data_IF_126316000652
#
_entry.id   IF_126316000652
#
_cell.length_a   1.000
_cell.length_b   1.000
_cell.length_c   1.000
_cell.angle_alpha   90.00
_cell.angle_beta   90.00
_cell.angle_gamma   90.00
#
_symmetry.space_group_name_H-M   'P 1'
#
loop_
_entity.id
_entity.type
_entity.pdbx_description
1 polymer ?
#
# COMPACT_ATOMS: atom_id res chain seq x y z
N UNK A 1 -5.94 24.47 -0.14
CA UNK A 1 -5.07 24.02 -0.67
C UNK A 1 -3.61 24.70 -0.42
N UNK A 2 -2.62 24.11 -1.03
CA UNK A 2 -1.22 24.49 -1.37
C UNK A 2 -1.99 25.30 -2.82
N UNK A 3 -0.87 26.15 -3.58
CA UNK A 3 -1.25 26.65 -4.60
C UNK A 3 -0.39 25.86 -5.30
N UNK A 4 0.37 24.84 -5.50
CA UNK A 4 1.84 24.33 -5.66
C UNK A 4 1.86 23.54 -5.81
N UNK A 5 2.01 22.03 -6.10
CA UNK A 5 2.28 20.45 -5.61
C UNK A 5 3.80 20.70 -4.39
N UNK A 6 3.57 20.22 -3.70
CA UNK A 6 5.13 19.95 -3.27
C UNK A 6 6.12 19.36 -3.13
N UNK A 7 5.97 18.09 -4.17
CA UNK A 7 6.55 17.33 -5.18
C UNK A 7 7.32 18.28 -6.34
N UNK A 8 6.61 18.64 -6.86
CA UNK A 8 7.24 19.28 -8.23
C UNK A 8 6.88 20.80 -8.60
N UNK A 9 6.17 21.22 -8.01
CA UNK A 9 6.06 23.11 -7.71
C UNK A 9 4.69 23.07 -9.48
N UNK A 10 3.94 21.84 -9.60
CA UNK A 10 2.83 22.25 -10.81
C UNK A 10 1.88 23.00 -9.65
N UNK A 11 1.39 23.92 -10.50
CA UNK A 11 0.31 25.05 -9.85
C UNK A 11 -0.86 23.83 -9.96
N UNK A 12 -1.74 24.15 -8.84
CA UNK A 12 -3.27 23.34 -8.57
C UNK A 12 -4.10 23.98 -9.70
N UNK A 13 -4.37 25.00 -10.44
CA UNK A 13 -4.90 24.83 -11.60
C UNK A 13 -4.84 23.47 -12.68
N UNK A 14 -3.61 23.13 -12.60
CA UNK A 14 -2.96 22.03 -13.76
C UNK A 14 -3.59 20.38 -13.15
N UNK A 15 -4.20 20.24 -11.63
CA UNK A 15 -4.55 19.24 -11.21
C UNK A 15 -5.87 18.84 -11.61
N UNK A 16 -6.07 17.24 -11.85
CA UNK A 16 -7.11 16.94 -12.32
C UNK A 16 -7.89 16.75 -10.87
N UNK A 17 -8.72 16.64 -11.08
CA UNK A 17 -9.74 16.02 -10.37
C UNK A 17 -10.22 14.68 -9.93
N UNK A 18 -9.37 14.12 -9.06
CA UNK A 18 -9.63 12.53 -8.72
C UNK A 18 -10.79 12.18 -8.02
N UNK A 19 -11.30 12.87 -7.07
CA UNK A 19 -12.28 12.58 -5.98
C UNK A 19 -13.37 14.21 -5.89
N UNK A 20 -14.37 13.72 -5.76
CA UNK A 20 -15.28 14.93 -4.93
C UNK A 20 -16.55 14.32 -4.11
N UNK A 21 -16.76 14.79 -2.72
CA UNK A 21 -17.51 14.33 -2.61
C UNK A 21 -17.83 15.25 -0.82
N UNK A 22 -19.16 14.80 -0.34
CA UNK A 22 -19.46 15.97 1.10
C UNK A 22 -19.27 14.61 1.93
N UNK A 23 -18.81 15.08 3.02
CA UNK A 23 -18.12 14.54 3.97
C UNK A 23 -18.59 15.74 5.48
N UNK A 24 -19.31 15.20 6.69
CA UNK A 24 -19.55 15.23 7.51
C UNK A 24 -19.97 17.11 6.80
N UNK A 25 -20.81 17.45 6.03
CA UNK A 25 -21.41 18.36 5.37
C UNK A 25 -20.08 19.63 4.65
N UNK A 26 -19.14 19.08 4.84
CA UNK A 26 -18.32 20.14 3.85
C UNK A 26 -17.95 19.27 2.81
N UNK A 27 -17.26 20.22 1.79
CA UNK A 27 -17.02 19.57 0.25
C UNK A 27 -15.59 19.04 0.34
N UNK A 28 -14.92 17.54 0.34
CA UNK A 28 -14.00 17.40 0.33
C UNK A 28 -13.50 16.77 -1.57
N UNK A 29 -12.66 18.02 -1.79
CA UNK A 29 -11.86 17.45 -3.32
C UNK A 29 -10.46 16.90 -2.79
N UNK A 30 -10.22 16.02 -3.62
CA UNK A 30 -9.15 15.78 -4.43
C UNK A 30 -8.26 15.73 -5.29
N UNK A 31 -7.49 16.34 -5.74
CA UNK A 31 -6.51 16.94 -7.01
C UNK A 31 -5.47 15.76 -6.85
N UNK A 32 -5.26 15.54 -8.13
CA UNK A 32 -4.30 14.70 -8.57
C UNK A 32 -3.34 15.45 -9.61
N UNK A 33 -2.19 15.51 -8.93
CA UNK A 33 -0.96 16.55 -10.12
C UNK A 33 -0.62 15.65 -11.45
N UNK A 34 -0.65 16.49 -12.50
CA UNK A 34 -0.45 16.00 -13.55
C UNK A 34 1.21 15.33 -14.35
N UNK A 35 2.11 15.99 -13.34
CA UNK A 35 3.14 15.87 -13.53
C UNK A 35 3.88 14.75 -12.98
N UNK A 36 3.68 15.18 -11.42
CA UNK A 36 4.32 13.80 -10.72
C UNK A 36 3.39 12.93 -9.55
N UNK A 37 2.23 12.94 -9.86
CA UNK A 37 0.82 11.70 -9.55
C UNK A 37 0.59 11.58 -8.08
N UNK A 38 1.14 13.03 -7.48
CA UNK A 38 0.73 13.28 -6.22
C UNK A 38 -0.98 13.78 -5.78
N UNK A 39 -1.41 12.99 -5.49
CA UNK A 39 -2.75 13.83 -4.48
C UNK A 39 -3.01 13.77 -3.38
N UNK A 40 -3.56 15.03 -3.32
CA UNK A 40 -3.59 15.96 -2.43
C UNK A 40 -4.96 16.42 -2.48
N UNK A 41 -5.93 15.79 -0.83
CA UNK A 41 -7.17 16.47 -0.42
C UNK A 41 -7.19 17.39 0.25
N UNK A 42 -8.29 18.44 0.04
CA UNK A 42 -9.12 19.93 0.26
C UNK A 42 -8.13 20.09 1.72
N UNK A 43 -8.14 21.50 2.21
CA UNK A 43 -7.80 21.95 3.06
C UNK A 43 -7.33 21.59 4.57
N UNK A 44 -6.39 21.01 4.79
CA UNK A 44 -6.11 20.45 6.42
C UNK A 44 -6.07 22.34 6.69
N UNK A 45 -7.23 22.74 7.37
CA UNK A 45 -6.94 23.75 8.08
C UNK A 45 -6.56 23.85 9.31
N UNK A 46 -5.69 22.90 9.94
CA UNK A 46 -5.10 22.78 10.91
C UNK A 46 -3.55 22.69 10.90
N UNK A 47 -3.19 23.10 11.61
CA UNK A 47 -1.75 23.22 11.83
C UNK A 47 -1.06 21.44 12.80
N UNK A 48 0.26 21.19 12.17
CA UNK A 48 0.34 20.04 12.44
C UNK A 48 0.04 19.76 13.43
N UNK A 49 0.13 19.96 15.01
CA UNK A 49 -0.30 19.31 16.04
C UNK A 49 -1.68 19.11 16.48
N UNK A 50 -2.49 20.20 15.71
CA UNK A 50 -4.19 20.82 15.79
C UNK A 50 -4.46 18.96 14.69
N UNK A 51 -3.89 19.00 13.81
CA UNK A 51 -4.60 18.03 12.77
C UNK A 51 -4.06 16.35 13.02
N UNK A 52 -2.82 16.47 13.83
CA UNK A 52 -2.54 15.19 14.57
C UNK A 52 -3.59 15.05 15.96
N UNK A 53 -3.87 16.34 16.75
CA UNK A 53 -4.88 16.04 17.62
C UNK A 53 -6.18 15.34 16.89
N UNK A 54 -6.67 16.18 16.07
CA UNK A 54 -7.89 15.91 15.47
C UNK A 54 -8.03 14.47 15.36
N UNK A 55 -7.12 13.82 14.49
CA UNK A 55 -7.66 12.82 14.17
C UNK A 55 -6.85 11.56 15.62
N UNK A 56 -6.54 11.86 16.58
CA UNK A 56 -6.27 10.73 17.56
C UNK A 56 -7.20 11.21 18.69
N UNK A 57 -7.99 11.87 18.04
CA UNK A 57 -9.18 12.18 19.39
C UNK A 57 -11.12 11.98 18.93
N UNK A 58 -10.71 10.86 17.66
CA UNK A 58 -11.71 10.41 16.68
C UNK A 58 -11.56 8.72 16.97
N UNK A 59 -11.41 7.83 17.87
CA UNK A 59 -11.63 6.38 17.65
C UNK A 59 -10.84 5.90 17.08
N UNK A 60 -9.97 4.89 17.94
CA UNK A 60 -9.32 3.65 17.71
C UNK A 60 -7.99 3.92 16.48
N UNK A 61 -6.74 3.44 16.79
CA UNK A 61 -5.56 3.00 15.78
C UNK A 61 -5.85 2.04 14.38
N UNK A 62 -7.36 1.77 14.30
CA UNK A 62 -7.36 1.04 13.33
C UNK A 62 -6.59 1.29 11.64
N UNK A 63 -5.37 0.82 11.82
CA UNK A 63 -5.51 0.53 10.35
C UNK A 63 -6.30 -0.50 9.56
N UNK A 64 -7.00 0.42 8.29
CA UNK A 64 -8.31 -0.51 7.64
C UNK A 64 -7.49 -0.73 6.76
N UNK A 65 -8.16 -2.46 6.09
CA UNK A 65 -8.01 -2.74 5.71
C UNK A 65 -9.24 -3.79 4.88
N UNK A 66 -9.30 -4.20 3.55
CA UNK A 66 -10.19 -4.54 2.64
C UNK A 66 -10.28 -5.84 3.35
N UNK A 67 -11.28 -6.22 3.58
CA UNK A 67 -12.07 -7.92 3.84
C UNK A 67 -12.42 -8.67 2.41
N UNK A 68 -12.50 -9.80 3.17
CA UNK A 68 -12.92 -11.05 1.62
C UNK A 68 -14.47 -10.74 1.23
N UNK A 69 -15.72 -9.82 2.05
CA UNK A 69 -16.59 -9.43 1.47
C UNK A 69 -16.76 -7.72 0.69
N UNK A 70 -15.25 -7.43 0.59
CA UNK A 70 -15.15 -6.28 0.27
C UNK A 70 -15.78 -5.01 1.15
N UNK A 71 -16.00 -5.49 2.17
CA UNK A 71 -15.87 -4.70 3.25
C UNK A 71 -14.64 -3.50 3.80
N UNK A 72 -14.78 -2.77 4.06
CA UNK A 72 -13.38 -1.88 4.55
C UNK A 72 -13.58 -2.08 6.03
N UNK A 73 -12.55 -2.59 6.61
CA UNK A 73 -12.74 -3.04 8.19
C UNK A 73 -11.21 -3.04 9.00
N UNK A 74 -11.00 -3.16 10.32
CA UNK A 74 -9.74 -3.48 10.92
C UNK A 74 -8.80 -4.29 10.27
N UNK A 75 -7.26 -3.76 10.36
CA UNK A 75 -6.05 -4.85 9.96
C UNK A 75 -6.54 -6.05 11.03
N UNK A 76 -6.18 -7.43 10.05
CA UNK A 76 -6.32 -8.37 11.32
C UNK A 76 -4.88 -8.44 11.85
N UNK A 77 -5.04 -8.98 13.21
CA UNK A 77 -3.56 -8.94 14.05
C UNK A 77 -2.45 -9.40 13.49
N UNK A 78 -2.56 -10.64 12.66
CA UNK A 78 -1.84 -11.72 11.64
C UNK A 78 -1.12 -10.69 10.87
N UNK A 79 -1.73 -9.81 9.95
CA UNK A 79 -1.60 -8.28 9.15
C UNK A 79 -0.44 -7.76 9.83
N UNK A 80 -1.19 -7.12 11.08
CA UNK A 80 -0.79 -6.24 11.87
C UNK A 80 0.90 -6.52 12.23
N UNK A 81 1.29 -8.02 12.66
CA UNK A 81 2.17 -8.34 13.26
C UNK A 81 3.50 -8.71 11.44
N UNK A 82 2.90 -8.98 10.76
CA UNK A 82 3.38 -9.12 9.47
C UNK A 82 4.13 -7.51 8.78
N UNK A 83 3.23 -6.27 8.87
CA UNK A 83 3.80 -5.49 8.61
C UNK A 83 4.80 -5.14 9.76
N UNK A 84 4.65 -5.27 11.15
CA UNK A 84 5.89 -5.08 11.95
C UNK A 84 6.71 -5.56 11.72
N UNK A 85 6.77 -6.99 11.26
CA UNK A 85 7.87 -7.71 10.75
C UNK A 85 9.01 -7.18 9.81
N UNK A 86 7.83 -6.56 8.80
CA UNK A 86 8.73 -5.97 7.41
C UNK A 86 9.19 -4.46 7.72
N UNK A 87 8.67 -3.93 8.76
CA UNK A 87 9.48 -2.56 9.20
C UNK A 87 10.45 -2.80 10.87
N UNK A 88 10.76 -4.13 10.73
CA UNK A 88 12.02 -4.73 11.83
C UNK A 88 12.97 -4.66 10.34
N UNK A 89 12.54 -5.58 9.57
CA UNK A 89 13.66 -6.10 8.23
C UNK A 89 13.94 -4.67 7.76
N UNK A 90 13.08 -3.79 7.58
CA UNK A 90 13.73 -2.20 6.89
C UNK A 90 14.27 -1.78 7.39
N UNK A 91 14.29 -1.38 8.80
CA UNK A 91 15.45 -0.91 9.92
C UNK A 91 17.04 -1.78 9.78
N UNK A 92 16.53 -3.00 9.79
CA UNK A 92 17.52 -3.92 9.56
C UNK A 92 18.49 -3.78 8.92
N UNK A 93 17.59 -3.36 7.56
CA UNK A 93 18.56 -3.44 5.98
C UNK A 93 19.17 -1.99 5.96
N UNK A 94 18.31 -1.13 6.70
CA UNK A 94 18.90 1.02 7.03
C UNK A 94 20.30 0.57 7.73
N UNK A 95 20.43 -0.28 9.07
CA UNK A 95 21.45 -0.56 10.01
C UNK A 95 22.77 -0.88 8.96
N UNK A 96 22.54 -2.21 7.90
CA UNK A 96 23.45 -2.95 7.18
C UNK A 96 24.05 -1.75 5.96
N UNK A 97 23.35 -1.10 5.75
CA UNK A 97 23.55 0.43 4.23
C UNK A 97 24.12 0.98 5.15
N UNK A 98 24.28 1.69 6.36
CA UNK A 98 24.88 2.56 7.02
C UNK A 98 26.11 2.26 7.58
N UNK A 99 26.42 0.40 7.51
CA UNK A 99 27.62 0.24 8.15
C UNK A 99 27.33 0.18 9.52
N UNK A 100 26.91 0.12 9.96
CA UNK A 100 26.72 0.47 11.98
C UNK A 100 25.47 -0.41 12.81
N UNK A 101 25.95 -1.52 12.76
CA UNK A 101 24.76 -2.12 13.74
C UNK A 101 24.21 -1.47 14.93
N UNK A 102 25.15 -1.67 15.84
CA UNK A 102 24.76 -1.82 17.06
C UNK A 102 25.60 -0.63 17.69
N UNK A 103 26.31 0.44 17.41
CA UNK A 103 26.29 2.05 18.04
C UNK A 103 25.26 2.85 16.74
N UNK A 104 24.78 2.30 16.18
CA UNK A 104 23.89 3.21 15.13
C UNK A 104 22.98 3.90 16.04
N UNK A 105 22.95 5.65 15.99
CA UNK A 105 22.19 6.42 16.62
C UNK A 105 20.63 6.58 15.51
N UNK A 106 19.99 5.78 15.64
CA UNK A 106 18.76 5.63 15.51
C UNK A 106 17.67 6.58 15.88
N UNK A 107 17.29 7.49 15.36
CA UNK A 107 15.53 8.59 15.49
C UNK A 107 14.45 8.01 14.97
N UNK A 108 13.48 7.83 15.65
CA UNK A 108 11.89 7.03 15.38
C UNK A 108 11.18 8.54 15.34
N UNK A 109 10.65 8.80 14.21
CA UNK A 109 9.28 9.92 14.25
C UNK A 109 8.50 9.11 14.41
N UNK A 110 7.18 9.65 15.07
CA UNK A 110 5.92 8.90 15.05
C UNK A 110 5.95 7.14 15.94
N UNK A 111 6.33 6.79 17.07
CA UNK A 111 6.67 6.20 17.59
C UNK A 111 5.25 4.98 18.14
N UNK A 112 4.36 6.12 18.00
CA UNK A 112 3.09 5.90 18.56
C UNK A 112 3.11 5.10 20.01
N UNK A 113 2.39 3.75 20.37
CA UNK A 113 2.62 3.04 21.54
C UNK A 113 4.30 2.52 21.87
N UNK A 114 4.81 2.49 20.50
CA UNK A 114 6.24 1.98 21.10
C UNK A 114 6.38 0.36 20.48
N UNK A 115 5.73 0.08 20.28
CA UNK A 115 5.69 -1.49 19.87
C UNK A 115 6.67 -1.61 18.90
N UNK A 116 6.81 -0.95 17.80
CA UNK A 116 8.01 -1.46 16.85
C UNK A 116 9.66 -0.95 17.60
N UNK A 117 9.57 -0.41 18.53
CA UNK A 117 11.24 -0.06 19.27
C UNK A 117 11.36 -1.17 20.36
N UNK A 118 10.04 -1.61 21.09
CA UNK A 118 10.76 -2.38 21.95
C UNK A 118 11.06 -3.63 21.34
N UNK A 119 10.36 -4.06 19.99
CA UNK A 119 10.78 -5.03 19.57
C UNK A 119 12.31 -5.06 18.69
N UNK A 120 12.41 -3.86 18.16
CA UNK A 120 13.93 -3.66 17.61
C UNK A 120 14.78 -3.58 18.61
N UNK A 121 14.71 -2.95 20.37
CA UNK A 121 15.78 -3.40 20.73
C UNK A 121 15.79 -4.37 21.40
N UNK A 122 15.03 -5.44 21.55
CA UNK A 122 15.05 -7.28 21.74
C UNK A 122 16.30 -7.43 20.48
N UNK A 123 15.62 -7.40 19.07
CA UNK A 123 16.04 -7.90 18.02
C UNK A 123 17.26 -7.83 17.42
N UNK A 124 18.08 -6.24 17.43
CA UNK A 124 18.59 -5.60 16.81
C UNK A 124 19.70 -5.17 18.03
N UNK A 125 19.52 -4.72 19.24
CA UNK A 125 20.18 -4.43 20.21
C UNK A 125 20.38 -2.90 20.06
N UNK A 126 19.68 -2.52 19.20
CA UNK A 126 19.81 -0.90 19.28
C UNK A 126 19.01 0.51 20.71
N UNK A 127 19.43 1.21 20.69
CA UNK A 127 18.44 2.14 21.48
C UNK A 127 18.29 3.40 20.66
N UNK A 128 16.66 3.13 19.98
CA UNK A 128 16.54 4.32 19.46
C UNK A 128 16.37 5.14 20.66
N UNK A 129 15.64 6.91 19.93
CA UNK A 129 15.20 7.88 20.23
C UNK A 129 14.04 7.91 19.07
N UNK A 130 13.09 8.15 20.29
CA UNK A 130 11.55 8.20 19.42
C UNK A 130 11.11 9.70 19.77
N UNK A 131 10.61 10.14 18.80
CA UNK A 131 9.14 11.18 19.03
C UNK A 131 8.23 10.63 19.00
N UNK A 132 6.92 11.22 19.42
CA UNK A 132 5.46 11.19 19.21
C UNK A 132 4.65 12.22 20.26
N UNK A 133 4.58 13.17 18.98
CA UNK A 133 3.47 14.79 19.54
C UNK A 133 2.52 14.32 20.45
N UNK A 134 1.94 13.10 20.52
CA UNK A 134 0.25 12.56 20.97
C UNK A 134 1.06 12.10 22.67
N UNK A 135 0.79 12.88 23.20
CA UNK A 135 1.28 12.44 24.82
C UNK A 135 0.81 11.47 25.29
N UNK A 136 -0.36 10.66 25.43
CA UNK A 136 -1.06 9.21 25.94
C UNK A 136 -0.18 7.98 25.01
N UNK A 137 -0.14 8.36 23.70
CA UNK A 137 1.18 7.05 23.36
C UNK A 137 2.47 7.59 23.32
N UNK A 138 3.14 8.81 23.70
CA UNK A 138 4.34 8.86 24.28
C UNK A 138 4.65 8.36 25.65
N UNK A 139 3.42 8.67 26.50
CA UNK A 139 3.28 7.50 27.69
C UNK A 139 3.56 6.50 27.55
N UNK A 140 2.92 5.60 26.99
CA UNK A 140 2.40 4.04 26.63
C UNK A 140 4.08 3.75 25.69
N UNK A 141 4.63 4.48 24.79
CA UNK A 141 6.06 4.11 24.75
C UNK A 141 7.09 4.32 25.54
N UNK A 142 7.28 5.45 26.92
CA UNK A 142 7.89 5.82 27.82
C UNK A 142 7.91 4.32 29.16
N UNK A 143 6.12 3.77 28.85
CA UNK A 143 6.01 2.50 29.67
C UNK A 143 6.65 1.56 29.94
N UNK A 144 7.20 1.50 28.45
CA UNK A 144 8.06 0.37 27.53
C UNK A 144 9.82 0.33 27.85
N UNK A 145 10.07 1.85 28.53
CA UNK A 145 11.23 2.27 29.10
C UNK A 145 11.87 2.68 27.70
N UNK A 146 11.21 3.46 26.65
CA UNK A 146 11.58 3.52 25.22
C UNK A 146 12.40 5.13 25.87
N UNK A 147 13.65 5.83 25.22
CA UNK A 147 13.49 7.29 24.90
C UNK A 147 12.77 7.68 24.26
N UNK A 148 11.34 8.56 24.81
CA UNK A 148 10.63 9.02 23.68
C UNK A 148 10.58 10.59 24.24
N UNK A 149 10.54 11.10 23.04
CA UNK A 149 10.02 13.03 23.48
C UNK A 149 8.62 13.47 23.04
N UNK A 150 8.22 14.01 23.85
CA UNK A 150 6.81 14.29 23.02
C UNK A 150 6.22 15.40 22.64
N UNK A 151 7.26 15.72 21.05
CA UNK A 151 7.04 16.62 19.85
C UNK A 151 7.34 16.04 18.65
N UNK A 152 7.22 17.34 17.96
CA UNK A 152 7.67 16.66 16.68
C UNK A 152 8.67 16.74 16.02
N UNK A 153 9.54 16.64 14.73
CA UNK A 153 10.67 16.90 14.56
C UNK A 153 10.94 18.00 14.41
N UNK A 154 10.30 19.08 13.94
CA UNK A 154 10.65 20.45 13.51
C UNK A 154 10.00 21.11 14.98
N UNK A 155 9.81 20.62 16.34
CA UNK A 155 9.90 21.08 17.65
C UNK A 155 11.17 20.38 18.53
N UNK A 156 11.19 19.46 18.11
CA UNK A 156 12.75 19.03 18.38
C UNK A 156 14.07 19.70 18.52
N UNK A 157 14.70 19.68 19.67
CA UNK A 157 15.40 20.53 19.56
C UNK A 157 17.03 19.94 19.88
N UNK A 158 16.63 19.03 20.43
CA UNK A 158 18.22 17.99 20.70
C UNK A 158 18.93 17.99 18.97
N UNK A 159 20.13 18.32 19.04
CA UNK A 159 20.81 18.56 18.05
C UNK A 159 21.68 17.02 18.26
N UNK A 160 22.31 16.97 16.83
CA UNK A 160 22.97 16.02 16.17
C UNK A 160 22.81 15.27 15.30
N UNK A 161 23.56 14.20 14.54
CA UNK A 161 23.42 13.72 13.16
C UNK A 161 22.41 11.84 13.55
N UNK A 162 21.93 11.32 12.97
CA UNK A 162 21.43 10.09 12.93
C UNK A 162 21.90 9.49 11.91
N UNK A 163 22.24 7.98 12.38
CA UNK A 163 22.70 7.17 11.60
C UNK A 163 21.54 6.33 10.48
N UNK A 164 20.38 6.29 11.49
CA UNK A 164 19.34 5.78 10.76
C UNK A 164 18.22 7.01 11.15
N UNK A 165 17.47 7.43 10.33
CA UNK A 165 15.80 8.20 10.37
C UNK A 165 14.76 7.04 10.31
N UNK A 166 13.65 6.96 10.52
CA UNK A 166 12.86 6.05 10.69
C UNK A 166 11.88 6.85 10.51
N UNK A 167 10.62 6.84 9.79
CA UNK A 167 9.29 6.92 9.99
C UNK A 167 8.05 6.25 9.32
N UNK A 168 6.97 6.35 9.58
CA UNK A 168 6.10 5.14 9.51
C UNK A 168 4.47 6.25 9.24
N UNK A 169 4.30 6.05 8.32
CA UNK A 169 2.91 6.49 8.18
C UNK A 169 2.89 8.38 8.61
N UNK A 170 3.60 8.77 9.28
CA UNK A 170 3.75 10.22 9.10
C UNK A 170 3.19 11.28 8.13
N UNK A 171 4.39 11.18 6.79
CA UNK A 171 4.72 12.05 6.10
C UNK A 171 2.70 12.01 4.97
N UNK A 172 1.93 11.30 5.32
CA UNK A 172 0.74 11.85 4.59
C UNK A 172 -0.30 12.53 5.65
N UNK A 173 0.29 12.88 6.71
CA UNK A 173 -0.49 13.73 7.53
C UNK A 173 -0.01 15.30 7.67
N UNK A 174 0.95 15.40 7.26
CA UNK A 174 1.91 16.67 7.88
C UNK A 174 1.36 17.64 6.54
N UNK A 175 1.19 19.02 6.97
CA UNK A 175 0.84 19.97 6.28
C UNK A 175 1.91 20.16 4.97
N UNK A 176 3.41 20.19 5.70
CA UNK A 176 4.47 20.94 4.88
C UNK A 176 5.24 19.42 4.70
N UNK A 177 5.09 18.39 3.92
CA UNK A 177 5.79 17.39 3.77
C UNK A 177 7.16 17.83 3.23
N UNK A 178 7.68 18.38 2.59
CA UNK A 178 8.88 18.64 1.83
C UNK A 178 9.75 19.64 2.70
N UNK A 179 9.00 19.95 3.70
CA UNK A 179 9.90 20.82 5.12
C UNK A 179 10.63 19.93 5.81
N UNK A 180 9.70 18.58 6.20
CA UNK A 180 9.54 17.80 6.94
C UNK A 180 10.90 17.25 6.59
N UNK A 181 10.73 15.83 5.36
CA UNK A 181 11.53 15.58 4.61
C UNK A 181 12.96 16.26 4.64
N UNK A 182 13.40 17.54 4.70
CA UNK A 182 14.69 18.38 4.35
C UNK A 182 14.90 18.63 5.57
N UNK A 183 14.11 18.73 7.15
CA UNK A 183 14.22 18.34 8.05
C UNK A 183 14.67 17.08 8.51
N UNK A 184 14.70 16.10 7.76
CA UNK A 184 15.05 14.75 7.95
C UNK A 184 16.31 14.63 7.46
N UNK A 185 16.49 15.13 6.35
CA UNK A 185 17.89 15.21 5.37
C UNK A 185 18.67 15.67 6.19
N UNK A 186 19.00 17.23 6.66
CA UNK A 186 19.50 18.11 8.00
C UNK A 186 20.30 17.47 8.61
N UNK A 187 19.42 16.20 9.53
CA UNK A 187 19.37 15.53 10.42
C UNK A 187 20.22 13.89 9.88
N UNK A 188 20.59 13.51 8.86
CA UNK A 188 21.69 12.42 8.14
C UNK A 188 22.91 12.88 8.87
N UNK A 189 23.28 12.01 9.27
CA UNK A 189 24.54 11.60 9.15
C UNK A 189 25.46 11.44 7.48
N UNK A 190 26.33 11.65 7.13
CA UNK A 190 26.93 11.40 6.09
C UNK A 190 27.30 10.72 5.17
N UNK A 191 26.87 8.97 5.74
CA UNK A 191 26.52 7.93 5.37
C UNK A 191 25.20 7.14 5.95
N UNK A 192 24.36 8.31 6.44
CA UNK A 192 22.67 8.17 6.91
C UNK A 192 21.90 7.60 5.92
N UNK A 193 20.82 6.75 6.46
CA UNK A 193 19.73 6.65 5.60
C UNK A 193 18.22 6.48 6.55
N UNK A 194 17.85 7.51 5.68
CA UNK A 194 15.61 7.60 6.08
C UNK A 194 15.60 6.74 5.37
N UNK A 195 14.55 6.13 6.35
CA UNK A 195 13.49 4.60 6.22
C UNK A 195 11.73 5.78 6.25
N UNK A 196 11.44 5.71 4.73
CA UNK A 196 9.98 6.16 5.14
C UNK A 196 9.27 5.15 4.22
N UNK A 197 8.08 5.25 5.13
CA UNK A 197 6.47 4.10 4.53
C UNK A 197 5.61 5.15 4.60
N UNK A 198 4.71 5.03 3.38
CA UNK A 198 3.18 5.36 3.42
C UNK A 198 2.62 4.85 2.38
N UNK A 199 1.29 5.08 2.83
CA UNK A 199 0.22 4.59 1.90
C UNK A 199 0.53 4.21 0.32
N UNK A 200 0.18 3.76 -0.01
CA UNK A 200 0.47 4.01 -1.98
C UNK A 200 -1.31 3.74 -2.22
N UNK A 201 -0.96 4.98 -3.13
CA UNK A 201 -2.04 5.34 -3.66
C UNK A 201 -2.57 4.59 -4.91
N UNK A 202 -1.71 3.87 -5.49
CA UNK A 202 -1.85 2.81 -6.53
C UNK A 202 -2.82 1.52 -5.92
N UNK A 203 -2.67 1.65 -4.73
CA UNK A 203 -2.70 0.22 -3.79
C UNK A 203 -4.44 0.28 -3.11
N UNK A 204 -4.70 1.90 -3.12
CA UNK A 204 -5.99 2.52 -2.65
C UNK A 204 -7.48 1.75 -3.18
N UNK A 205 -7.90 1.25 -2.29
CA UNK A 205 -9.45 0.73 -2.43
C UNK A 205 -10.52 1.44 -1.33
N UNK A 206 -11.67 1.64 -1.70
CA UNK A 206 -12.67 2.74 -0.64
C UNK A 206 -12.35 3.64 -0.58
N UNK A 207 -11.98 4.59 -1.82
CA UNK A 207 -12.10 5.79 -1.80
C UNK A 207 -13.40 6.79 -1.45
N UNK A 208 -13.65 6.06 -1.42
CA UNK A 208 -15.35 6.90 -1.13
C UNK A 208 -15.45 6.55 0.65
N UNK A 209 -14.74 5.84 1.29
CA UNK A 209 -14.87 5.61 2.71
C UNK A 209 -14.33 7.03 3.42
N UNK A 210 -14.94 6.78 4.63
CA UNK A 210 -14.80 8.65 5.03
C UNK A 210 -13.11 8.91 5.52
N UNK A 211 -12.47 7.49 5.96
CA UNK A 211 -11.00 7.62 6.06
C UNK A 211 -9.89 7.39 5.29
N UNK A 212 -10.61 7.29 4.06
CA UNK A 212 -9.51 7.18 2.42
C UNK A 212 -9.51 8.50 2.01
N UNK A 213 -8.89 9.10 1.44
CA UNK A 213 -8.80 10.29 0.59
C UNK A 213 -9.18 11.26 1.63
N UNK A 214 -9.01 11.69 2.51
CA UNK A 214 -9.64 12.40 3.93
C UNK A 214 -8.71 13.84 4.28
N UNK A 215 -9.69 14.91 4.65
CA UNK A 215 -8.70 15.76 4.78
C UNK A 215 -7.44 15.57 5.90
N UNK A 216 -7.69 14.41 7.02
CA UNK A 216 -6.66 14.29 7.83
C UNK A 216 -5.57 13.55 6.98
N UNK A 217 -5.38 13.00 6.45
CA UNK A 217 -4.67 12.46 5.00
C UNK A 217 -4.72 13.78 3.66
N UNK A 218 -4.15 14.59 4.02
CA UNK A 218 -4.24 15.51 2.86
C UNK A 218 -3.41 15.22 1.75
N UNK A 219 -2.32 14.18 1.84
CA UNK A 219 -1.21 13.92 1.02
C UNK A 219 -1.06 12.33 0.61
N UNK A 220 -1.57 11.93 -0.60
CA UNK A 220 -1.15 10.06 -1.01
C UNK A 220 -0.33 9.74 -1.91
N UNK A 221 0.51 9.09 -1.89
CA UNK A 221 1.80 9.03 -2.54
C UNK A 221 1.62 7.68 -3.45
N UNK A 222 2.20 8.50 -5.17
CA UNK A 222 2.27 7.07 -5.76
C UNK A 222 3.62 7.25 -5.66
N UNK A 223 4.60 6.12 -5.94
CA UNK A 223 5.75 5.88 -6.19
C UNK A 223 6.52 7.08 -6.87
N UNK A 224 6.31 7.31 -8.15
CA UNK A 224 6.47 8.34 -8.89
C UNK A 224 6.63 10.29 -7.81
N UNK A 225 5.60 9.91 -6.89
CA UNK A 225 5.38 11.36 -6.13
C UNK A 225 6.60 11.21 -5.29
N UNK A 226 6.37 10.16 -4.66
CA UNK A 226 7.03 9.87 -3.33
C UNK A 226 8.61 9.93 -3.44
N UNK A 227 9.41 9.64 -4.81
CA UNK A 227 10.83 9.74 -5.18
C UNK A 227 10.62 11.43 -5.36
N UNK A 228 10.40 11.73 -6.11
CA UNK A 228 9.96 13.02 -6.57
C UNK A 228 10.28 14.17 -5.37
N UNK A 229 9.42 14.11 -4.17
CA UNK A 229 9.53 15.05 -3.02
C UNK A 229 10.70 14.52 -2.58
N UNK A 230 11.01 13.12 -2.12
CA UNK A 230 12.34 12.91 -1.43
C UNK A 230 13.40 13.50 -2.14
N UNK A 231 13.82 13.76 -3.72
CA UNK A 231 14.55 14.13 -4.59
C UNK A 231 15.03 15.80 -4.27
N UNK A 232 13.33 16.26 -4.34
CA UNK A 232 13.02 18.00 -3.79
C UNK A 232 13.87 18.28 -2.52
N UNK A 233 14.22 17.21 -1.61
CA UNK A 233 14.28 17.61 -0.22
C UNK A 233 15.59 17.14 -0.16
N UNK A 234 16.59 16.77 -0.82
CA UNK A 234 17.54 16.79 -0.75
C UNK A 234 17.97 15.21 -0.21
N UNK A 235 17.16 14.30 -0.56
CA UNK A 235 17.10 12.94 -0.38
C UNK A 235 16.99 11.97 -1.64
N UNK A 236 18.62 11.48 -2.09
CA UNK A 236 18.33 9.98 -3.21
C UNK A 236 17.86 8.49 -2.52
N UNK A 237 17.02 8.69 -3.20
CA UNK A 237 16.49 6.56 -3.05
C UNK A 237 17.17 5.87 -4.03
N UNK A 238 17.45 4.91 -3.00
CA UNK A 238 18.17 4.03 -3.60
C UNK A 238 17.56 2.62 -3.49
N UNK A 239 16.74 2.26 -2.35
CA UNK A 239 15.69 1.05 -2.50
C UNK A 239 14.23 1.29 -2.16
N UNK A 240 13.18 0.88 -3.25
CA UNK A 240 12.04 1.26 -3.08
C UNK A 240 11.27 0.04 -3.42
N UNK A 241 10.23 -0.48 -2.56
CA UNK A 241 9.13 -1.52 -2.74
C UNK A 241 7.70 -0.81 -2.74
N UNK A 242 7.13 -0.90 -3.38
CA UNK A 242 5.65 -0.17 -4.28
C UNK A 242 4.39 -1.44 -3.83
N UNK A 243 4.39 -2.28 -2.92
CA UNK A 243 3.45 -3.11 -2.74
C UNK A 243 2.06 -2.51 -2.07
N UNK A 244 1.37 -3.09 -1.34
CA UNK A 244 0.43 -2.45 -0.86
C UNK A 244 0.38 -0.74 -0.17
N UNK A 245 1.74 -0.74 0.25
CA UNK A 245 2.68 0.88 0.89
C UNK A 245 3.96 1.11 -0.05
N UNK A 246 4.34 1.48 0.40
CA UNK A 246 4.83 2.70 -0.40
C UNK A 246 6.11 2.84 0.66
N UNK A 247 7.07 1.74 0.67
CA UNK A 247 8.50 1.92 1.37
C UNK A 247 9.85 2.43 0.32
N UNK A 248 10.38 2.89 0.92
CA UNK A 248 11.68 3.60 0.40
C UNK A 248 12.67 3.87 1.44
N UNK A 249 14.06 3.80 0.77
CA UNK A 249 14.95 4.19 1.50
C UNK A 249 15.94 5.20 0.90
N UNK A 250 16.08 5.96 1.20
CA UNK A 250 16.98 7.41 0.99
C UNK A 250 18.73 7.33 1.98
N UNK A 251 19.51 7.99 0.85
CA UNK A 251 20.61 8.58 1.78
C UNK A 251 20.49 10.47 1.33
N UNK A 252 21.42 11.13 2.37
CA UNK A 252 21.24 12.40 1.34
C UNK A 252 21.96 12.22 0.49
N UNK A 253 21.74 13.87 -0.13
CA UNK A 253 22.01 14.18 -1.44
C UNK A 253 21.55 15.43 -1.80
N UNK A 254 22.24 16.48 -3.15
CA UNK A 254 22.01 17.53 -3.50
C UNK A 254 19.97 17.30 -3.99
N UNK A 255 19.73 18.40 -3.04
CA UNK A 255 18.20 18.79 -4.17
C UNK A 255 18.18 18.75 -5.44
N UNK A 256 17.00 17.79 -6.05
CA UNK A 256 16.65 17.48 -7.49
C UNK A 256 15.23 18.00 -7.97
N UNK A 257 14.85 18.84 -8.53
CA UNK A 257 13.58 19.09 -9.22
C UNK A 257 12.62 17.96 -10.45
N UNK A 258 13.74 16.89 -10.55
CA UNK A 258 13.80 16.03 -11.70
C UNK A 258 12.89 15.13 -10.54
N UNK A 259 11.86 15.11 -11.40
CA UNK A 259 10.39 13.86 -11.62
C UNK A 259 10.52 12.65 -12.36
N UNK A 260 10.67 11.08 -11.18
CA UNK A 260 11.56 10.20 -12.57
C UNK A 260 10.03 9.37 -13.08
N UNK A 261 10.50 9.22 -14.14
CA UNK A 261 9.49 8.37 -14.96
C UNK A 261 8.34 7.74 -14.23
N UNK A 262 7.36 7.75 -14.44
CA UNK A 262 5.69 6.85 -13.84
C UNK A 262 4.73 6.70 -14.39
N UNK A 263 3.60 6.39 -14.25
CA UNK A 263 1.89 6.09 -14.55
C UNK A 263 1.96 7.88 -14.66
N UNK A 264 1.16 8.17 -15.84
CA UNK A 264 0.84 9.45 -16.29
C UNK A 264 -0.91 9.08 -15.40
N UNK A 265 -0.58 10.87 -14.48
CA UNK A 265 -2.25 11.29 -13.82
C UNK A 265 -3.67 10.62 -14.46
N UNK A 266 -3.77 10.39 -15.38
CA UNK A 266 -4.68 9.69 -16.27
C UNK A 266 -4.78 8.17 -15.81
N UNK A 267 -4.34 7.49 -16.25
CA UNK A 267 -3.50 5.77 -15.43
C UNK A 267 -3.82 5.86 -14.17
N UNK A 268 -3.03 6.81 -13.42
CA UNK A 268 -3.19 6.59 -12.11
C UNK A 268 -5.12 6.96 -11.33
N UNK A 269 -5.85 7.59 -12.19
CA UNK A 269 -7.12 7.72 -12.03
C UNK A 269 -8.15 6.47 -12.37
N UNK A 270 -7.84 6.20 -13.30
CA UNK A 270 -8.29 4.71 -14.03
C UNK A 270 -7.89 3.60 -12.80
N UNK A 271 -7.02 3.59 -12.34
CA UNK A 271 -6.33 2.35 -11.62
C UNK A 271 -7.00 2.56 -9.93
N UNK A 272 -6.82 3.75 -9.44
CA UNK A 272 -7.65 4.39 -8.50
C UNK A 272 -9.48 4.09 -8.67
N UNK A 273 -9.83 4.49 -9.07
CA UNK A 273 -11.24 4.17 -9.60
C UNK A 273 -11.13 2.74 -9.84
N UNK A 274 -10.66 1.74 -10.82
CA UNK A 274 -10.69 0.47 -10.69
C UNK A 274 -10.79 -0.35 -9.42
N UNK A 275 -9.70 0.01 -8.51
CA UNK A 275 -9.80 -0.43 -7.11
C UNK A 275 -10.99 -0.19 -6.14
N UNK A 276 -11.83 0.63 -6.31
CA UNK A 276 -13.25 1.25 -5.59
C UNK A 276 -14.29 0.28 -6.52
N UNK A 277 -14.53 0.81 -8.09
CA UNK A 277 -15.47 -0.48 -8.93
C UNK A 277 -15.25 -1.99 -8.47
N UNK A 278 -13.73 -2.88 -8.10
CA UNK A 278 -13.69 -3.89 -7.55
C UNK A 278 -14.55 -4.17 -6.15
N UNK A 279 -13.90 -3.52 -5.40
CA UNK A 279 -14.99 -3.50 -4.01
C UNK A 279 -15.63 -3.61 -4.41
N UNK A 280 -16.87 -2.33 -5.10
CA UNK A 280 -17.83 -2.31 -4.90
C UNK A 280 -18.25 -3.21 -5.82
N UNK A 281 -18.15 -4.10 -7.01
CA UNK A 281 -18.11 -5.50 -7.50
C UNK A 281 -17.82 -6.44 -6.41
N UNK A 282 -17.18 -6.67 -5.78
CA UNK A 282 -16.62 -7.75 -5.05
C UNK A 282 -17.67 -7.70 -3.43
N UNK A 283 -18.28 -6.63 -3.13
CA UNK A 283 -19.30 -6.02 -1.85
C UNK A 283 -21.04 -6.64 -2.65
N UNK A 284 -21.08 -6.31 -3.87
CA UNK A 284 -22.28 -6.66 -4.47
C UNK A 284 -22.37 -8.64 -5.24
N UNK A 285 -21.05 -9.03 -5.25
CA UNK A 285 -21.46 -10.62 -5.75
C UNK A 285 -21.24 -10.96 -4.29
N UNK A 286 -20.12 -10.87 -2.99
CA UNK A 286 -20.58 -11.32 -1.83
C UNK A 286 -21.82 -11.26 -0.98
N UNK A 287 -22.65 -10.52 -1.09
CA UNK A 287 -24.00 -10.14 -1.26
C UNK A 287 -25.23 -11.19 -2.01
N UNK A 288 -24.97 -11.37 -3.06
CA UNK A 288 -25.96 -11.53 -4.10
C UNK A 288 -25.80 -13.33 -4.82
N UNK A 289 -24.17 -13.68 -4.50
CA UNK A 289 -24.04 -14.62 -4.91
C UNK A 289 -23.37 -14.53 -6.81
N UNK A 290 -22.89 -15.65 -7.08
CA UNK A 290 -22.67 -15.42 -8.40
C UNK A 290 -24.11 -16.10 -9.78
N UNK A 291 -25.09 -15.41 -9.27
CA UNK A 291 -26.18 -15.62 -9.80
C UNK A 291 -26.09 -15.08 -11.35
N UNK A 292 -26.81 -15.80 -12.34
CA UNK A 292 -26.72 -15.52 -13.61
C UNK A 292 -26.85 -13.67 -14.24
N UNK A 293 -27.75 -13.46 -13.26
CA UNK A 293 -27.97 -11.93 -13.56
C UNK A 293 -26.97 -10.98 -13.22
N UNK A 294 -26.30 -11.35 -11.56
CA UNK A 294 -25.46 -10.82 -11.38
C UNK A 294 -24.15 -10.77 -12.25
N UNK A 295 -23.73 -12.25 -12.55
CA UNK A 295 -22.74 -11.99 -13.71
C UNK A 295 -22.80 -11.59 -15.12
N UNK A 296 -24.22 -11.00 -15.14
CA UNK A 296 -24.21 -10.66 -16.38
C UNK A 296 -23.86 -8.55 -16.21
N UNK A 297 -24.59 -8.27 -14.90
CA UNK A 297 -24.05 -7.26 -14.76
C UNK A 297 -22.41 -7.25 -14.58
N UNK A 298 -21.86 -8.04 -13.50
CA UNK A 298 -20.44 -8.06 -13.55
C UNK A 298 -19.96 -7.84 -14.75
N UNK A 299 -20.29 -8.87 -15.83
CA UNK A 299 -19.58 -9.02 -17.08
C UNK A 299 -19.50 -7.05 -18.05
N UNK A 300 -21.03 -6.78 -17.93
CA UNK A 300 -21.25 -5.40 -18.25
C UNK A 300 -20.08 -3.99 -17.83
N UNK A 301 -19.97 -4.67 -16.63
CA UNK A 301 -18.88 -3.71 -15.95
C UNK A 301 -17.55 -3.93 -16.37
N UNK A 302 -16.93 -4.79 -16.24
CA UNK A 302 -15.92 -5.66 -17.29
C UNK A 302 -15.33 -5.06 -18.34
N UNK A 303 -16.55 -5.52 -19.09
CA UNK A 303 -16.60 -4.68 -20.45
C UNK A 303 -16.29 -3.20 -20.83
N UNK A 304 -16.82 -2.69 -20.10
CA UNK A 304 -16.70 -1.16 -20.05
C UNK A 304 -15.47 -0.29 -19.86
N UNK A 305 -14.55 -1.74 -18.57
CA UNK A 305 -13.27 -0.78 -18.51
C UNK A 305 -12.14 -0.82 -19.26
N UNK A 306 -11.65 0.45 -19.57
CA UNK A 306 -10.53 0.57 -20.18
C UNK A 306 -9.77 0.09 -20.15
N UNK A 307 -9.00 0.30 -18.76
CA UNK A 307 -7.34 -0.39 -18.18
C UNK A 307 -7.55 -1.72 -17.98
N UNK A 308 -6.61 -2.14 -19.02
CA UNK A 308 -6.30 -3.72 -18.76
C UNK A 308 -5.83 -4.44 -17.54
N UNK A 309 -5.35 -3.85 -16.71
CA UNK A 309 -4.76 -4.12 -15.26
C UNK A 309 -6.02 -4.30 -14.50
N UNK A 310 -6.97 -3.26 -13.97
CA UNK A 310 -8.23 -2.96 -14.10
C UNK A 310 -9.39 -3.88 -14.56
N UNK A 311 -9.10 -4.09 -15.56
CA UNK A 311 -10.30 -5.13 -16.08
C UNK A 311 -9.76 -6.78 -15.80
N UNK A 312 -8.82 -7.19 -15.84
CA UNK A 312 -8.04 -8.29 -15.12
C UNK A 312 -8.30 -8.58 -13.57
N UNK A 313 -8.05 -7.71 -12.45
CA UNK A 313 -8.57 -7.53 -10.95
C UNK A 313 -10.35 -7.98 -10.88
N UNK A 314 -10.99 -7.14 -11.74
CA UNK A 314 -12.19 -7.93 -12.08
C UNK A 314 -12.66 -8.53 -12.18
N UNK A 315 -12.36 -9.44 -13.26
CA UNK A 315 -12.35 -10.73 -13.57
C UNK A 315 -11.91 -11.70 -12.41
N UNK A 316 -10.58 -11.69 -12.04
CA UNK A 316 -10.84 -11.96 -10.76
C UNK A 316 -11.86 -12.35 -9.91
N UNK A 317 -12.16 -11.31 -9.07
CA UNK A 317 -13.43 -11.32 -8.48
C UNK A 317 -14.47 -11.97 -9.32
N UNK A 318 -14.64 -12.00 -10.09
CA UNK A 318 -15.43 -12.49 -10.83
C UNK A 318 -15.75 -14.18 -10.81
N UNK A 319 -14.33 -14.67 -11.16
CA UNK A 319 -13.76 -16.27 -10.72
C UNK A 319 -14.22 -16.56 -9.19
N UNK A 320 -13.51 -15.76 -8.19
CA UNK A 320 -13.89 -15.95 -6.85
C UNK A 320 -15.00 -16.30 -6.39
N UNK A 321 -15.76 -15.26 -7.04
CA UNK A 321 -17.50 -15.71 -6.60
C UNK A 321 -18.15 -16.79 -7.04
N UNK A 322 -17.78 -16.88 -8.26
CA UNK A 322 -18.43 -18.18 -9.30
C UNK A 322 -17.22 -19.00 -8.46
N UNK A 323 -16.27 -19.68 -7.63
CA UNK A 323 -15.85 -20.73 -7.30
C UNK A 323 -16.32 -20.52 -5.94
N UNK A 324 -16.62 -19.22 -5.01
CA UNK A 324 -17.75 -19.69 -4.16
C UNK A 324 -18.92 -20.70 -4.21
N UNK A 325 -19.51 -20.09 -5.10
CA UNK A 325 -20.63 -21.15 -5.33
C UNK A 325 -20.75 -22.28 -6.47
N UNK A 326 -19.41 -22.60 -6.34
CA UNK A 326 -19.11 -23.83 -7.28
C UNK A 326 -19.58 -24.49 -8.64
N UNK A 327 -19.22 -22.90 -9.04
CA UNK A 327 -19.42 -22.87 -10.42
C UNK A 327 -17.85 -22.73 -11.32
N UNK A 328 -17.32 -23.69 -11.23
CA UNK A 328 -15.86 -23.70 -11.58
C UNK A 328 -15.71 -23.59 -13.21
N UNK A 329 -16.82 -23.79 -14.30
CA UNK A 329 -16.45 -23.78 -15.52
C UNK A 329 -16.61 -22.37 -15.72
N UNK A 330 -16.97 -21.32 -15.50
CA UNK A 330 -17.36 -20.02 -14.92
C UNK A 330 -16.28 -19.03 -14.49
N UNK A 331 -15.69 -19.91 -13.39
CA UNK A 331 -14.62 -19.16 -12.61
C UNK A 331 -12.97 -19.44 -13.56
N UNK A 332 -13.21 -20.73 -14.43
CA UNK A 332 -11.83 -21.03 -15.31
C UNK A 332 -12.12 -19.79 -16.08
N UNK A 333 -13.26 -19.63 -16.70
CA UNK A 333 -13.54 -18.75 -17.87
C UNK A 333 -13.04 -17.26 -17.40
N UNK A 334 -13.52 -16.50 -16.64
CA UNK A 334 -13.18 -15.36 -15.71
C UNK A 334 -11.59 -15.22 -15.18
N UNK A 335 -10.84 -16.44 -15.08
CA UNK A 335 -9.29 -16.52 -14.81
C UNK A 335 -8.49 -16.32 -16.17
N UNK A 336 -9.11 -16.96 -17.24
CA UNK A 336 -8.67 -16.96 -18.55
C UNK A 336 -8.70 -15.68 -19.02
N UNK A 337 -9.94 -14.73 -18.72
CA UNK A 337 -10.14 -13.33 -19.38
C UNK A 337 -8.92 -12.44 -18.34
N UNK A 338 -9.32 -12.55 -16.98
CA UNK A 338 -7.82 -11.97 -16.40
C UNK A 338 -6.59 -12.13 -17.18
N UNK A 339 -6.06 -13.16 -17.12
CA UNK A 339 -4.70 -13.78 -17.67
C UNK A 339 -4.64 -12.96 -19.07
N UNK A 340 -5.30 -12.89 -19.93
CA UNK A 340 -5.59 -12.01 -21.05
C UNK A 340 -5.02 -10.66 -21.53
N UNK A 341 -5.77 -10.23 -20.52
CA UNK A 341 -6.39 -8.54 -19.90
C UNK A 341 -5.00 -8.33 -19.04
N UNK A 342 -3.96 -9.15 -18.53
CA UNK A 342 -2.73 -8.66 -17.83
C UNK A 342 -1.56 -8.51 -19.04
N UNK A 343 -1.73 -9.23 -20.41
CA UNK A 343 -0.81 -9.08 -21.22
C UNK A 343 0.35 -9.41 -20.80
N UNK A 344 0.43 -10.72 -19.31
CA UNK A 344 1.50 -10.66 -18.75
C UNK A 344 2.43 -12.10 -19.41
N UNK A 345 3.05 -11.40 -20.45
CA UNK A 345 3.80 -13.13 -21.33
C UNK A 345 4.49 -14.05 -20.01
N UNK A 346 4.98 -14.05 -19.17
CA UNK A 346 5.65 -14.72 -17.82
C UNK A 346 4.06 -15.34 -17.55
N UNK A 347 2.54 -15.45 -17.41
CA UNK A 347 1.69 -16.01 -17.23
C UNK A 347 1.38 -16.68 -18.24
N UNK A 348 1.40 -15.75 -19.38
CA UNK A 348 0.91 -16.80 -20.24
C UNK A 348 1.85 -17.92 -20.55
N UNK A 349 3.55 -18.21 -20.71
CA UNK A 349 4.14 -18.74 -20.60
C UNK A 349 4.16 -19.90 -19.19
N UNK A 350 3.63 -19.47 -17.90
CA UNK A 350 3.05 -20.18 -17.18
C UNK A 350 2.25 -21.25 -17.36
N UNK A 351 1.09 -20.67 -17.91
CA UNK A 351 -0.74 -21.39 -18.55
C UNK A 351 -0.04 -22.00 -19.39
N UNK A 352 1.26 -21.57 -20.66
CA UNK A 352 1.09 -22.88 -21.65
C UNK A 352 1.90 -24.11 -21.24
N UNK A 353 3.05 -23.81 -19.53
CA UNK A 353 3.18 -24.96 -19.55
C UNK A 353 2.48 -25.64 -18.48
N UNK A 354 1.51 -25.28 -17.68
CA UNK A 354 0.33 -26.08 -17.00
C UNK A 354 -0.43 -26.48 -17.85
N UNK A 355 -0.93 -25.96 -18.64
CA UNK A 355 -1.51 -27.17 -19.75
C UNK A 355 -1.11 -28.25 -20.62
N UNK A 356 0.12 -28.02 -21.18
CA UNK A 356 1.30 -29.37 -20.91
C UNK A 356 1.45 -30.42 -20.39
N UNK A 357 1.42 -30.38 -19.04
CA UNK A 357 1.62 -30.80 -17.96
C UNK A 357 0.07 -31.61 -17.70
N UNK A 358 -0.95 -30.76 -17.39
CA UNK A 358 -2.23 -31.26 -17.61
C UNK A 358 -2.43 -32.52 -18.72
N UNK A 359 -2.23 -31.81 -19.90
CA UNK A 359 -2.49 -32.87 -21.25
C UNK A 359 -1.38 -34.17 -21.50
N UNK A 360 -0.33 -33.96 -20.76
CA UNK A 360 0.41 -35.39 -20.39
C UNK A 360 -0.09 -36.35 -19.12
N UNK A 361 -0.56 -35.40 -18.33
CA UNK A 361 -1.23 -36.45 -17.28
C UNK A 361 -2.61 -37.17 -17.70
N UNK A 362 -3.47 -36.22 -18.80
CA UNK A 362 -4.69 -36.86 -19.13
C UNK A 362 -3.86 -38.07 -20.09
N UNK A 363 -3.35 -37.95 -20.84
CA UNK A 363 -2.61 -39.07 -21.74
C UNK A 363 -2.39 -40.20 -21.04
N UNK A 364 -1.66 -39.97 -19.35
CA UNK A 364 -1.12 -41.04 -18.99
C UNK A 364 -2.32 -41.72 -18.37
N UNK A 365 -3.43 -41.23 -18.15
CA UNK A 365 -4.34 -41.79 -18.13
C UNK A 365 -5.67 -42.78 -18.82
N UNK A 366 -5.48 -41.96 -19.95
CA UNK A 366 -6.48 -42.77 -21.22
C UNK A 366 -5.30 -43.44 -21.66
N UNK A 367 -3.84 -43.60 -21.82
CA UNK A 367 -2.73 -44.48 -22.16
C UNK A 367 -2.83 -45.62 -21.46
N UNK A 368 -3.11 -45.43 -19.82
CA UNK A 368 -3.78 -47.23 -19.47
C UNK A 368 -4.14 -47.82 -20.26
N UNK A 369 -3.69 -48.90 -20.72
CA UNK A 369 -4.48 -49.91 -21.60
C UNK A 369 -5.40 -50.75 -20.82
N UNK A 370 -6.74 -50.80 -21.40
CA UNK A 370 -8.22 -51.78 -20.91
C UNK A 370 -7.57 -53.35 -20.26
N UNK A 371 -6.25 -53.36 -19.93
CA UNK A 371 -5.23 -54.00 -19.25
C UNK A 371 -5.54 -54.63 -17.85
N UNK A 372 -6.62 -53.73 -17.44
CA UNK A 372 -7.59 -54.19 -16.43
C UNK A 372 -8.91 -54.78 -16.33
N UNK A 373 -9.06 -54.53 -17.30
CA UNK A 373 -10.66 -55.01 -17.78
C UNK A 373 -10.33 -57.02 -17.66
N UNK A 374 -9.39 -56.99 -17.84
CA UNK A 374 -9.05 -58.96 -17.79
C UNK A 374 -9.04 -59.28 -16.42
N UNK A 375 -8.22 -58.59 -15.50
CA UNK A 375 -8.71 -58.95 -14.27
C UNK A 375 -9.68 -58.66 -13.58
N UNK A 376 -10.47 -57.65 -13.80
CA UNK A 376 -11.84 -57.57 -13.36
C UNK A 376 -12.60 -59.41 -13.96
N UNK A 377 -12.74 -59.72 -14.96
CA UNK A 377 -13.19 -61.14 -15.71
C UNK A 377 -12.44 -62.22 -14.91
N UNK A 378 -11.57 -62.14 -14.63
CA UNK A 378 -10.70 -63.22 -13.79
C UNK A 378 -10.98 -63.81 -12.01
N UNK A 379 -11.90 -62.19 -11.71
CA UNK A 379 -12.60 -62.35 -10.36
C UNK A 379 -13.60 -62.56 -10.55
N UNK A 380 -14.78 -62.42 -11.68
CA UNK A 380 -16.21 -63.13 -12.13
C UNK A 380 -16.12 -64.56 -12.33
N UNK A 381 -14.95 -64.95 -12.78
CA UNK A 381 -15.25 -66.48 -12.91
C UNK A 381 -14.60 -67.55 -11.71
N UNK A 382 -14.24 -66.99 -10.51
CA UNK A 382 -13.88 -67.72 -9.41
C UNK A 382 -14.70 -67.64 -8.33
N UNK A 383 -16.11 -67.18 -8.42
CA UNK A 383 -17.37 -67.35 -7.54
C UNK A 383 -18.27 -67.90 -8.36
#
# INVERSE_FOLDING_TARGET
>A
MSRRCPACDTPASESSLLLSRIAAGDSVMTLLCPRCTLAQTGRASFGIAAGYRARICSTDPFELAEQDDGSIANVPTARRAERLTARLDDLEQALAACGRSRRARVLHIGTQDGELLARARTRLRIKPIALEPWLPWAQQARARDLDVEATTLEGWRRRGSFDVIVEHDVLPHLAEPLEHLRAIAARLADCGVAVLEVPNLMAAAGISHEHVLSSARPFWFTARALVALCKRAGLAPFFLAADERLRVLCRRAEPSTHVPPGPEAHEVAQIVWGNDLRLQLKRALSTVGAAPQSLRAAAAIHSKCSNAGVRADLAIEIANACERCSDLDNATHWLQLALRDRDDSEVEHTLARLRDVRNRIAQIWHDEPAANDSRRQDLRLAS
#
